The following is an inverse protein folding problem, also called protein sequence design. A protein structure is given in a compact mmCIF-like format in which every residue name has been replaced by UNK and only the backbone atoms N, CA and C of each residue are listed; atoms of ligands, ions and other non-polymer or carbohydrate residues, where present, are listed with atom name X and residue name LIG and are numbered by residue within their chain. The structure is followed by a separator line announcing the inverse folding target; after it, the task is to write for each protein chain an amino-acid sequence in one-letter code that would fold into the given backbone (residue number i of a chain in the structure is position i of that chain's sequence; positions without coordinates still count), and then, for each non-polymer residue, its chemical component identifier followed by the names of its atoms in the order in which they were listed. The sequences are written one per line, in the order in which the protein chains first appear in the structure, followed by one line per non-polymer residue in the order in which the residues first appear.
data_IF_507651412464
#
_entry.id   IF_507651412464
#
_cell.length_a   1.000
_cell.length_b   1.000
_cell.length_c   1.000
_cell.angle_alpha   90.00
_cell.angle_beta   90.00
_cell.angle_gamma   90.00
#
_symmetry.space_group_name_H-M   'P 1'
#
loop_
_entity.id
_entity.type
_entity.pdbx_description
1 polymer ?
#
# COMPACT_ATOMS: atom_id res chain seq x y z
N UNK A 1 -8.47 16.98 11.84
CA UNK A 1 -7.08 17.92 11.09
C UNK A 1 -6.38 17.35 9.81
N UNK A 2 -6.00 17.92 8.90
CA UNK A 2 -5.10 17.82 8.13
C UNK A 2 -3.55 17.98 8.62
N UNK A 3 -2.78 17.39 8.39
CA UNK A 3 -1.35 17.55 8.79
C UNK A 3 -0.25 17.77 7.18
N UNK A 4 -0.05 18.76 7.28
CA UNK A 4 0.43 18.87 5.84
C UNK A 4 2.01 19.10 6.21
N UNK A 5 2.73 18.91 5.34
CA UNK A 5 4.03 19.25 5.37
C UNK A 5 4.67 19.81 4.35
N UNK A 6 5.99 20.96 4.38
CA UNK A 6 6.09 21.41 3.21
C UNK A 6 7.89 20.58 2.68
N UNK A 7 7.75 20.17 1.77
CA UNK A 7 8.97 19.47 1.67
C UNK A 7 9.43 20.30 0.70
N UNK A 8 11.12 19.78 -0.29
CA UNK A 8 11.63 20.40 -1.59
C UNK A 8 10.56 20.14 -2.44
N UNK A 9 10.10 18.67 -2.71
CA UNK A 9 9.17 18.21 -3.59
C UNK A 9 7.73 18.47 -4.11
N UNK A 10 7.35 19.56 -2.83
CA UNK A 10 6.01 19.58 -2.91
C UNK A 10 5.91 19.73 -1.65
N UNK A 11 4.37 19.85 -1.56
CA UNK A 11 3.33 19.56 0.09
C UNK A 11 3.17 17.92 0.09
N UNK A 12 3.71 17.56 1.09
CA UNK A 12 2.86 16.20 1.60
C UNK A 12 1.74 15.86 3.07
N UNK A 13 0.81 15.35 2.35
CA UNK A 13 -0.10 15.52 3.24
C UNK A 13 -0.64 14.32 4.24
N UNK A 14 -0.07 14.14 5.11
CA UNK A 14 -0.16 12.93 6.14
C UNK A 14 -1.44 12.57 6.20
N UNK A 15 -2.35 13.28 5.57
CA UNK A 15 -4.10 13.07 6.08
C UNK A 15 -4.45 11.97 4.79
N UNK A 16 -3.22 11.03 3.96
CA UNK A 16 -3.53 11.08 2.29
C UNK A 16 -4.85 10.14 1.76
N UNK A 17 -5.47 9.62 2.83
CA UNK A 17 -6.18 8.44 3.25
C UNK A 17 -7.74 8.84 2.65
N UNK A 18 -8.01 10.39 3.15
CA UNK A 18 -9.07 11.12 3.11
C UNK A 18 -9.26 11.30 1.49
N UNK A 19 -10.64 11.28 1.41
CA UNK A 19 -11.17 11.21 -0.11
C UNK A 19 -11.27 12.78 -0.53
N UNK A 20 -11.51 13.47 0.70
CA UNK A 20 -11.46 15.39 0.77
C UNK A 20 -9.76 16.00 -0.02
N UNK A 21 -9.43 15.33 0.20
CA UNK A 21 -7.60 15.63 -0.59
C UNK A 21 -7.08 14.77 -2.30
N UNK A 22 -8.51 14.49 -2.05
CA UNK A 22 -8.01 13.64 -3.91
C UNK A 22 -9.43 13.68 -4.43
N UNK A 23 -10.24 14.71 -4.65
CA UNK A 23 -10.96 15.25 -5.34
C UNK A 23 -11.29 15.46 -6.84
N UNK A 24 -10.29 15.33 -7.28
CA UNK A 24 -9.93 15.24 -8.64
C UNK A 24 -10.07 13.62 -9.11
N UNK A 25 -9.75 12.65 -8.21
CA UNK A 25 -10.46 11.44 -8.56
C UNK A 25 -11.52 11.25 -8.35
N UNK A 26 -11.96 11.88 -7.49
CA UNK A 26 -13.36 11.30 -6.75
C UNK A 26 -13.92 11.73 -7.70
N UNK A 27 -13.92 12.79 -8.20
CA UNK A 27 -15.13 14.07 -9.73
C UNK A 27 -14.69 13.13 -11.01
N UNK A 28 -13.35 12.35 -11.34
CA UNK A 28 -13.54 11.69 -12.49
C UNK A 28 -14.17 9.91 -12.38
N UNK A 29 -14.50 9.42 -11.12
CA UNK A 29 -14.82 8.36 -11.01
C UNK A 29 -16.45 8.60 -11.14
N UNK A 30 -16.88 9.97 -10.28
CA UNK A 30 -18.05 10.16 -10.61
C UNK A 30 -18.72 10.30 -12.11
N UNK A 31 -17.87 11.03 -12.46
CA UNK A 31 -18.34 11.13 -14.27
C UNK A 31 -18.06 9.87 -15.13
N UNK A 32 -18.08 9.11 -14.53
CA UNK A 32 -18.01 7.44 -15.04
C UNK A 32 -16.34 7.00 -15.92
N UNK A 33 -15.62 7.69 -15.62
CA UNK A 33 -13.86 7.18 -15.90
C UNK A 33 -13.54 6.33 -15.24
N UNK A 34 -12.46 5.48 -15.79
CA UNK A 34 -11.75 5.06 -15.03
C UNK A 34 -10.66 5.80 -14.52
N UNK A 35 -10.56 4.84 -13.19
CA UNK A 35 -9.47 5.22 -12.56
C UNK A 35 -8.80 4.33 -11.70
N UNK A 36 -7.30 5.14 -11.09
CA UNK A 36 -6.43 4.09 -10.38
C UNK A 36 -6.96 4.36 -8.94
N UNK A 37 -6.45 3.31 -7.85
CA UNK A 37 -6.64 3.81 -6.83
C UNK A 37 -5.82 4.94 -6.02
N UNK A 38 -6.23 5.38 -5.24
CA UNK A 38 -5.19 6.20 -4.19
C UNK A 38 -4.01 6.18 -4.02
N UNK A 39 -4.88 4.63 -3.04
CA UNK A 39 -3.68 3.80 -2.17
C UNK A 39 -4.18 2.37 -1.75
N UNK A 40 -3.07 1.93 -2.09
CA UNK A 40 -2.86 0.22 -2.18
C UNK A 40 -2.34 -0.22 -0.90
N UNK A 41 -2.53 -1.50 -0.47
CA UNK A 41 -2.25 -2.37 0.32
C UNK A 41 -1.55 -3.22 -0.31
N UNK A 42 -0.10 -3.34 -0.42
CA UNK A 42 0.96 -4.29 -0.88
C UNK A 42 1.47 -5.50 0.22
N UNK A 43 1.31 -6.65 0.25
CA UNK A 43 1.24 -7.77 0.70
C UNK A 43 3.11 -8.35 0.38
N UNK A 44 4.20 -7.74 1.13
CA UNK A 44 5.31 -8.53 0.31
C UNK A 44 5.51 -10.32 0.58
N UNK A 45 5.28 -10.37 2.11
CA UNK A 45 5.75 -11.92 2.67
C UNK A 45 4.81 -12.38 3.19
N UNK A 46 4.78 -13.59 3.87
CA UNK A 46 3.98 -14.46 4.30
C UNK A 46 4.57 -14.92 5.75
N UNK A 47 6.00 -14.56 5.42
CA UNK A 47 6.92 -15.16 6.64
C UNK A 47 6.90 -13.99 8.14
N UNK A 48 6.72 -14.37 8.98
CA UNK A 48 6.68 -14.14 10.39
C UNK A 48 6.98 -14.73 11.69
N UNK A 49 7.97 -13.46 12.16
CA UNK A 49 8.19 -14.53 13.73
C UNK A 49 7.68 -13.83 15.21
N UNK A 50 6.92 -12.51 14.79
CA UNK A 50 6.12 -12.24 15.60
C UNK A 50 4.82 -13.14 16.53
N UNK A 51 4.24 -14.12 16.51
CA UNK A 51 3.49 -14.98 16.53
C UNK A 51 2.87 -14.05 17.69
N UNK A 52 1.69 -13.08 16.93
CA UNK A 52 1.22 -12.29 17.75
C UNK A 52 -0.37 -12.93 18.07
N UNK A 53 -0.63 -12.90 19.23
CA UNK A 53 -1.78 -13.85 19.98
C UNK A 53 -3.32 -13.47 19.26
N UNK A 54 -3.10 -12.59 18.76
CA UNK A 54 -4.64 -11.78 17.83
C UNK A 54 -4.52 -12.02 15.97
N UNK A 55 -3.35 -12.42 16.01
CA UNK A 55 -3.26 -12.62 14.36
C UNK A 55 -4.20 -13.23 13.74
N UNK A 56 -5.05 -13.10 12.56
CA UNK A 56 -5.76 -13.78 12.11
C UNK A 56 -4.85 -14.76 10.85
N UNK A 57 -3.76 -14.38 10.40
CA UNK A 57 -3.05 -15.16 9.36
C UNK A 57 -2.56 -16.42 10.62
N UNK A 58 -2.30 -16.37 11.56
CA UNK A 58 -2.22 -17.98 12.10
C UNK A 58 -3.16 -18.75 12.36
N UNK A 59 -4.34 -18.52 12.15
CA UNK A 59 -5.39 -19.59 12.28
C UNK A 59 -5.93 -19.84 10.51
N UNK A 60 -5.57 -19.34 9.77
CA UNK A 60 -5.23 -19.76 8.23
C UNK A 60 -5.07 -21.42 8.09
N UNK A 61 -5.34 -21.78 7.34
CA UNK A 61 -5.31 -23.15 6.69
C UNK A 61 -3.60 -23.32 6.31
N UNK A 62 -3.79 -22.30 5.01
CA UNK A 62 -2.44 -22.09 4.66
C UNK A 62 -1.45 -21.89 5.32
N UNK A 63 -0.50 -22.62 5.42
CA UNK A 63 1.47 -22.32 6.06
C UNK A 63 2.38 -21.83 5.26
N UNK A 64 1.75 -21.86 3.94
CA UNK A 64 2.84 -21.25 2.60
C UNK A 64 3.49 -20.05 3.39
N UNK A 65 4.68 -19.57 3.28
CA UNK A 65 5.44 -18.67 3.45
C UNK A 65 5.98 -17.79 2.27
N UNK A 66 4.92 -17.87 1.16
CA UNK A 66 5.14 -17.33 0.14
C UNK A 66 5.76 -15.99 0.30
N UNK A 67 6.87 -14.94 -0.55
CA UNK A 67 6.89 -13.42 -0.59
C UNK A 67 6.91 -12.98 -2.02
N UNK A 68 7.13 -12.35 -2.49
CA UNK A 68 6.60 -11.46 -3.64
C UNK A 68 8.25 -11.41 -3.97
N UNK A 69 8.78 -11.69 -5.30
CA UNK A 69 10.10 -11.58 -5.69
C UNK A 69 10.35 -10.17 -6.03
N UNK A 70 11.87 -9.76 -5.37
CA UNK A 70 12.17 -8.15 -5.73
C UNK A 70 11.97 -7.74 -7.18
N UNK A 71 12.20 -8.19 -8.07
CA UNK A 71 11.75 -7.93 -9.45
C UNK A 71 10.22 -7.75 -9.70
N UNK A 72 9.54 -8.48 -9.35
CA UNK A 72 7.94 -8.10 -8.81
C UNK A 72 7.29 -6.85 -8.60
N UNK A 73 8.14 -6.85 -7.04
CA UNK A 73 7.82 -5.65 -5.98
C UNK A 73 8.46 -4.66 -6.99
N UNK A 74 9.49 -4.29 -7.13
CA UNK A 74 9.88 -2.93 -7.86
C UNK A 74 8.97 -2.62 -9.02
N UNK A 75 8.91 -3.46 -10.12
CA UNK A 75 8.11 -3.63 -11.37
C UNK A 75 6.69 -2.74 -10.81
N UNK A 76 5.77 -3.75 -9.91
CA UNK A 76 4.17 -3.21 -9.49
C UNK A 76 4.96 -1.41 -8.68
N UNK A 77 5.71 -1.20 -7.49
CA UNK A 77 6.14 0.26 -7.95
C UNK A 77 6.17 1.41 -8.78
N UNK A 78 6.43 0.86 -10.10
CA UNK A 78 6.80 1.19 -10.90
C UNK A 78 5.70 1.69 -11.50
N UNK A 79 4.57 0.73 -11.76
CA UNK A 79 3.07 0.57 -12.43
C UNK A 79 2.75 1.93 -11.44
N UNK A 80 2.42 1.61 -10.23
CA UNK A 80 2.01 2.30 -9.13
C UNK A 80 1.97 4.07 -9.78
N UNK A 81 3.25 4.24 -9.65
CA UNK A 81 3.93 5.47 -9.67
C UNK A 81 3.34 6.29 -11.29
N UNK A 82 2.86 5.23 -12.29
CA UNK A 82 2.44 5.34 -13.62
C UNK A 82 1.03 5.47 -13.79
N UNK A 83 0.21 4.54 -12.91
CA UNK A 83 -1.09 4.58 -12.67
C UNK A 83 -1.89 5.77 -11.63
N UNK A 84 -0.35 6.80 -11.10
CA UNK A 84 -1.19 7.90 -9.99
C UNK A 84 -1.46 7.47 -8.64
N UNK A 85 -0.77 6.19 -8.52
CA UNK A 85 -0.99 5.99 -6.95
C UNK A 85 -0.43 6.53 -6.32
N UNK A 86 -1.03 7.28 -4.69
CA UNK A 86 -0.71 8.10 -4.52
C UNK A 86 0.12 7.41 -3.05
N UNK A 87 -0.36 6.64 -2.57
CA UNK A 87 0.35 5.86 -1.02
C UNK A 87 0.49 4.57 -1.35
N UNK A 88 1.08 3.75 -0.31
CA UNK A 88 1.05 2.30 -0.36
C UNK A 88 1.07 1.93 0.75
N UNK A 89 0.82 0.75 1.38
CA UNK A 89 1.05 0.37 2.70
C UNK A 89 1.25 -0.71 2.80
N UNK A 90 2.59 -1.14 3.29
CA UNK A 90 3.04 -2.61 3.43
C UNK A 90 2.25 -3.32 4.70
N UNK A 91 1.19 -3.70 4.08
CA UNK A 91 0.43 -5.12 5.33
C UNK A 91 0.74 -5.86 5.12
N UNK A 92 0.94 -7.32 5.47
CA UNK A 92 1.07 -8.69 4.87
C UNK A 92 0.15 -9.64 6.02
N UNK A 93 0.31 -10.31 5.75
CA UNK A 93 -0.09 -11.62 6.84
C UNK A 93 1.41 -12.18 7.60
N UNK A 94 2.65 -11.34 7.25
CA UNK A 94 3.47 -11.54 7.96
C UNK A 94 4.00 -9.99 8.39
N UNK A 95 5.73 -10.47 8.16
CA UNK A 95 6.25 -9.22 8.71
C UNK A 95 6.97 -8.79 7.50
N UNK A 96 6.72 -6.98 7.17
CA UNK A 96 7.14 -7.12 5.67
C UNK A 96 8.50 -6.86 5.70
N UNK A 97 9.11 -6.17 6.70
CA UNK A 97 10.59 -5.87 6.86
C UNK A 97 11.17 -7.35 6.70
N UNK A 98 10.85 -8.21 6.80
CA UNK A 98 11.58 -9.39 6.22
C UNK A 98 11.98 -10.01 4.84
N UNK A 99 10.72 -9.38 4.12
CA UNK A 99 11.00 -9.59 2.91
C UNK A 99 12.26 -9.44 2.05
N UNK A 100 12.44 -9.61 1.04
CA UNK A 100 14.29 -8.84 0.31
C UNK A 100 13.97 -7.94 -0.24
N UNK A 101 12.41 -7.69 -0.88
CA UNK A 101 12.02 -6.38 -1.96
C UNK A 101 11.74 -5.33 -0.50
N UNK A 102 11.81 -4.91 0.76
CA UNK A 102 11.89 -4.44 2.09
C UNK A 102 12.50 -3.23 1.51
#
# INVERSE_FOLDING_TARGET
MSTAVDTKEGKLILDSHKLSYHMDRVQAWESGERIAPISVDMALTRACGAMCTFCYAMVQESQERSSVKTPVALKLVDDFERLGIRSVSLVSDGESTLSPAY
#
